data_IF_434001096401
#
_entry.id   IF_434001096401
#
_cell.length_a   1.000
_cell.length_b   1.000
_cell.length_c   1.000
_cell.angle_alpha   90.00
_cell.angle_beta   90.00
_cell.angle_gamma   90.00
#
_symmetry.space_group_name_H-M   'P 1'
#
loop_
_entity.id
_entity.type
_entity.pdbx_description
1 polymer ?
#
# COMPACT_ATOMS: atom_id res chain seq x y z
N UNK A 1 17.71 -29.65 -12.36
CA UNK A 1 16.59 -28.57 -12.97
C UNK A 1 16.74 -27.27 -13.36
N UNK A 2 16.13 -27.65 -14.62
CA UNK A 2 15.95 -26.14 -15.23
C UNK A 2 15.50 -24.98 -14.48
N UNK A 3 15.81 -24.27 -14.11
CA UNK A 3 15.33 -22.87 -14.03
C UNK A 3 14.07 -22.08 -15.21
N UNK A 4 13.63 -22.62 -15.46
CA UNK A 4 13.31 -22.01 -17.13
C UNK A 4 11.64 -21.88 -16.60
N UNK A 5 11.22 -20.56 -16.55
CA UNK A 5 10.34 -19.85 -15.95
C UNK A 5 9.03 -20.69 -17.15
N UNK A 6 8.39 -21.16 -15.99
CA UNK A 6 7.11 -21.94 -16.64
C UNK A 6 6.25 -21.36 -17.78
N UNK A 7 5.95 -20.13 -17.63
CA UNK A 7 5.53 -19.06 -18.51
C UNK A 7 5.83 -17.73 -19.47
N UNK A 8 7.10 -17.89 -20.18
CA UNK A 8 8.03 -16.20 -21.13
C UNK A 8 7.17 -15.53 -21.29
N UNK A 9 5.44 -16.08 -21.81
CA UNK A 9 4.54 -15.50 -22.60
C UNK A 9 3.62 -14.61 -21.59
N UNK A 10 3.79 -14.77 -20.48
CA UNK A 10 3.18 -13.85 -19.30
C UNK A 10 4.03 -12.74 -18.96
N UNK A 11 4.94 -13.02 -18.73
CA UNK A 11 5.95 -11.84 -18.47
C UNK A 11 6.11 -10.73 -19.28
N UNK A 12 5.67 -11.46 -20.75
CA UNK A 12 5.94 -10.46 -22.07
C UNK A 12 4.66 -9.58 -22.04
N UNK A 13 3.26 -10.28 -21.50
CA UNK A 13 2.03 -9.86 -22.00
C UNK A 13 1.89 -8.83 -20.61
N UNK A 14 2.45 -8.85 -19.74
CA UNK A 14 2.01 -7.91 -18.13
C UNK A 14 3.54 -6.77 -18.79
N UNK A 15 2.94 -5.26 -19.46
CA UNK A 15 3.76 -4.40 -19.29
C UNK A 15 3.97 -4.17 -18.39
N UNK A 16 5.42 -3.32 -17.81
CA UNK A 16 5.67 -2.22 -17.42
C UNK A 16 4.31 -1.35 -16.87
N UNK A 17 3.70 -1.29 -17.25
CA UNK A 17 2.47 -0.34 -16.96
C UNK A 17 1.41 -1.38 -16.23
N UNK A 18 1.41 -2.26 -16.10
CA UNK A 18 0.45 -3.15 -15.92
C UNK A 18 1.08 -3.33 -14.14
N UNK A 19 1.96 -3.41 -13.52
CA UNK A 19 2.23 -3.29 -12.11
C UNK A 19 2.26 -2.38 -11.05
N UNK A 20 2.59 -1.35 -11.80
CA UNK A 20 2.16 0.02 -11.37
C UNK A 20 0.89 0.25 -11.12
N UNK A 21 0.11 -0.16 -12.16
CA UNK A 21 -1.94 -0.06 -11.71
C UNK A 21 -2.24 -1.31 -10.53
N UNK A 22 -1.44 -2.41 -10.54
CA UNK A 22 -1.42 -3.45 -9.67
C UNK A 22 -1.30 -2.78 -8.50
N UNK A 23 -0.06 -2.45 -8.01
CA UNK A 23 0.49 -1.52 -6.77
C UNK A 23 -0.45 -0.44 -6.57
N UNK A 24 -1.15 -0.22 -7.04
CA UNK A 24 -2.07 0.95 -6.99
C UNK A 24 -3.36 0.46 -6.42
N UNK A 25 -3.75 -0.34 -7.41
CA UNK A 25 -4.86 -1.21 -7.64
C UNK A 25 -5.55 -2.03 -5.93
N UNK A 26 -4.57 -3.13 -5.45
CA UNK A 26 -4.03 -3.92 -4.39
C UNK A 26 -4.16 -2.45 -3.45
N UNK A 27 -3.20 -1.79 -3.55
CA UNK A 27 -3.12 -0.86 -2.24
C UNK A 27 -4.41 0.06 -1.56
N UNK A 28 -5.10 0.23 -3.11
CA UNK A 28 -6.80 0.83 -2.71
C UNK A 28 -8.19 -0.12 -2.19
N UNK A 29 -7.56 -1.34 -2.59
CA UNK A 29 -8.58 -2.79 -2.41
C UNK A 29 -8.39 -3.24 -0.90
N UNK A 30 -6.77 -3.06 -0.31
CA UNK A 30 -6.58 -3.64 1.22
C UNK A 30 -7.06 -2.37 2.09
N UNK A 31 -7.47 -0.85 1.69
CA UNK A 31 -7.56 -0.08 2.69
C UNK A 31 -8.96 -0.21 3.13
N UNK A 32 -9.02 0.21 4.75
CA UNK A 32 -10.15 -0.62 5.61
C UNK A 32 -10.32 -2.00 5.59
N UNK A 33 -9.81 -2.80 5.08
CA UNK A 33 -10.27 -4.03 4.95
C UNK A 33 -9.79 -4.84 6.31
N UNK A 34 -10.31 -5.89 7.12
CA UNK A 34 -10.18 -6.78 7.92
C UNK A 34 -9.86 -7.70 7.33
N UNK A 35 -8.02 -8.37 6.55
CA UNK A 35 -7.86 -9.61 6.44
C UNK A 35 -6.29 -9.72 6.74
N UNK A 36 -5.62 -10.95 6.34
CA UNK A 36 -4.35 -10.57 6.39
C UNK A 36 -3.68 -10.47 5.85
N UNK A 37 -4.09 -10.06 4.66
CA UNK A 37 -3.95 -8.97 3.23
C UNK A 37 -3.48 -7.91 3.43
N UNK A 38 -4.20 -6.72 4.47
CA UNK A 38 -3.99 -5.45 4.30
C UNK A 38 -2.71 -5.24 4.96
N UNK A 39 -2.74 -5.26 6.68
CA UNK A 39 -1.40 -5.38 6.93
C UNK A 39 -0.41 -6.23 6.29
N UNK A 40 -0.52 -7.17 5.63
CA UNK A 40 0.97 -7.89 5.22
C UNK A 40 1.06 -6.79 3.51
N UNK A 41 0.02 -6.53 2.91
CA UNK A 41 -0.08 -5.79 1.97
C UNK A 41 1.14 -4.46 1.96
N UNK A 42 0.51 -3.27 3.32
CA UNK A 42 1.00 -2.33 3.68
C UNK A 42 2.45 -2.83 4.23
N UNK A 43 3.06 -3.80 4.88
CA UNK A 43 4.33 -4.16 5.41
C UNK A 43 5.40 -4.23 4.40
N UNK A 44 4.90 -4.89 3.29
CA UNK A 44 5.85 -5.18 1.69
C UNK A 44 5.70 -3.85 1.38
N UNK A 45 4.46 -2.90 1.27
CA UNK A 45 4.95 -1.88 0.15
C UNK A 45 5.71 -0.53 0.68
N UNK A 46 5.99 -0.79 2.50
CA UNK A 46 6.90 0.18 3.09
C UNK A 46 8.49 -0.30 2.77
N UNK A 47 8.83 -1.71 2.56
CA UNK A 47 9.82 -2.69 2.03
C UNK A 47 10.20 -1.81 0.83
N UNK A 48 9.53 -1.74 0.01
CA UNK A 48 9.39 -1.86 -1.37
C UNK A 48 9.47 -0.08 -2.11
N UNK A 49 8.93 0.52 -1.07
CA UNK A 49 8.84 2.09 -0.96
C UNK A 49 9.97 2.63 -2.17
N UNK A 50 11.93 2.70 -1.55
CA UNK A 50 12.78 3.31 -2.39
C UNK A 50 12.87 3.04 -3.42
N UNK A 51 12.46 1.81 -3.72
CA UNK A 51 12.85 1.42 -5.33
C UNK A 51 11.55 1.50 -6.32
N UNK A 52 10.42 2.25 -5.62
CA UNK A 52 9.79 2.80 -6.60
C UNK A 52 9.33 3.62 -7.49
N UNK A 53 9.01 3.70 -8.48
CA UNK A 53 8.91 4.99 -9.28
C UNK A 53 8.06 5.39 -8.91
N UNK A 54 8.87 7.20 -8.98
CA UNK A 54 8.06 8.30 -8.40
C UNK A 54 6.45 8.36 -8.71
N UNK A 55 6.27 8.26 -10.09
CA UNK A 55 5.26 8.48 -10.45
C UNK A 55 3.85 7.65 -9.45
N UNK A 56 4.15 6.44 -9.61
CA UNK A 56 3.68 5.34 -8.62
C UNK A 56 3.44 5.59 -7.00
N UNK A 57 4.73 6.29 -6.29
CA UNK A 57 4.73 6.81 -5.36
C UNK A 57 3.75 7.85 -4.96
N UNK A 58 3.70 9.21 -5.69
CA UNK A 58 2.95 9.94 -5.54
C UNK A 58 1.68 9.62 -5.63
N UNK A 59 1.55 8.87 -6.44
CA UNK A 59 -0.10 7.98 -6.50
C UNK A 59 -0.76 8.12 -5.25
N UNK A 60 -0.06 6.73 -4.60
CA UNK A 60 -0.21 5.82 -3.12
C UNK A 60 -0.05 7.58 -2.31
N UNK A 61 0.98 7.93 -2.04
CA UNK A 61 1.30 8.92 -1.08
C UNK A 61 -0.52 9.45 -0.59
N UNK A 62 -0.84 9.97 -2.12
CA UNK A 62 -1.95 10.95 -1.45
C UNK A 62 -3.07 10.09 -1.78
N UNK A 63 -3.28 9.06 -1.98
CA UNK A 63 -4.33 8.27 -1.39
C UNK A 63 -4.35 7.45 -0.05
N UNK A 64 -2.87 7.54 0.42
CA UNK A 64 -3.15 7.26 1.91
C UNK A 64 -3.03 8.53 3.03
N UNK A 65 -2.29 9.72 2.83
CA UNK A 65 -3.02 10.64 3.41
C UNK A 65 -4.27 11.16 3.56
N UNK A 66 -5.07 10.90 2.63
CA UNK A 66 -6.26 10.81 2.40
C UNK A 66 -7.11 10.05 3.71
N UNK A 67 -6.45 8.45 3.77
CA UNK A 67 -7.38 7.67 4.00
C UNK A 67 -6.69 7.66 5.77
N UNK A 68 -5.76 7.83 5.39
CA UNK A 68 -4.93 8.45 7.08
C UNK A 68 -6.04 9.51 8.04
N UNK A 69 -6.17 10.82 7.12
CA UNK A 69 -7.36 11.83 7.61
C UNK A 69 -8.44 11.65 7.90
N UNK A 70 -9.34 10.66 7.18
CA UNK A 70 -10.42 10.16 6.71
C UNK A 70 -10.24 8.95 8.44
N UNK A 71 -9.59 8.24 8.62
CA UNK A 71 -9.07 7.33 9.71
C UNK A 71 -8.79 7.79 10.83
N UNK A 72 -8.42 9.12 11.25
CA UNK A 72 -8.33 10.13 12.32
C UNK A 72 -9.46 10.65 12.83
N UNK A 73 -10.27 11.34 12.09
CA UNK A 73 -11.94 11.73 12.10
C UNK A 73 -12.98 10.80 12.75
N UNK A 74 -12.32 9.65 12.04
CA UNK A 74 -13.18 8.37 12.34
C UNK A 74 -13.10 7.68 13.10
N UNK A 75 -12.15 7.94 14.05
CA UNK A 75 -10.99 7.44 15.53
C UNK A 75 -11.38 8.16 16.64
N UNK A 76 -11.49 9.56 16.46
CA UNK A 76 -12.17 10.61 16.99
C UNK A 76 -13.57 10.98 17.68
N UNK A 77 -14.77 9.95 16.56
CA UNK A 77 -16.16 10.27 16.58
C UNK A 77 -16.35 9.21 18.05
N UNK A 78 -17.40 9.27 18.33
CA UNK A 78 -18.12 8.58 19.53
C UNK A 78 -18.67 7.12 18.91
N UNK A 79 -18.77 6.90 17.45
CA UNK A 79 -19.52 6.20 16.88
C UNK A 79 -18.63 4.60 16.57
N UNK A 80 -18.72 3.67 17.23
CA UNK A 80 -18.09 2.79 16.80
C UNK A 80 -18.39 2.39 15.06
N UNK A 81 -17.21 2.44 14.54
CA UNK A 81 -17.53 2.29 13.12
C UNK A 81 -17.09 1.08 13.40
N UNK A 82 -17.68 0.26 12.16
CA UNK A 82 -17.72 -1.20 11.51
C UNK A 82 -16.30 -1.18 10.68
N UNK A 83 -16.34 -0.16 10.10
CA UNK A 83 -15.66 0.11 9.00
C UNK A 83 -14.22 1.39 8.77
N UNK A 84 -13.20 1.19 9.96
CA UNK A 84 -12.32 2.15 9.51
C UNK A 84 -11.82 2.25 8.71
N UNK A 85 -11.39 3.28 7.76
CA UNK A 85 -10.70 3.74 7.22
C UNK A 85 -9.13 2.82 6.77
N UNK A 86 -8.31 2.82 7.67
CA UNK A 86 -7.25 2.22 7.39
C UNK A 86 -7.09 0.62 8.06
N UNK A 87 -8.60 0.73 8.70
CA UNK A 87 -8.74 -0.74 8.71
C UNK A 87 -8.58 -1.09 10.37
N UNK A 88 -8.48 -1.83 11.28
CA UNK A 88 -7.73 -2.12 12.36
C UNK A 88 -6.56 -1.46 12.78
N UNK A 89 -6.61 -1.78 14.24
CA UNK A 89 -5.08 -1.37 15.09
C UNK A 89 -3.63 -1.49 14.46
N UNK A 90 -3.66 -3.02 14.32
CA UNK A 90 -2.80 -3.49 13.96
C UNK A 90 -2.43 -3.01 11.75
N UNK A 91 -3.58 -2.86 11.25
CA UNK A 91 -3.63 -2.47 10.09
C UNK A 91 -2.86 -1.02 9.89
N UNK A 92 -3.66 -0.07 10.35
CA UNK A 92 -3.32 1.49 10.34
C UNK A 92 -1.86 1.43 11.35
N UNK A 93 -1.00 0.30 12.07
CA UNK A 93 0.06 0.63 12.62
C UNK A 93 0.64 0.23 11.25
N UNK A 94 0.35 -1.59 10.27
CA UNK A 94 1.14 -1.30 9.25
C UNK A 94 1.20 -0.39 8.27
N UNK A 95 0.48 0.54 7.94
CA UNK A 95 0.20 1.75 7.06
C UNK A 95 1.20 2.68 7.75
N UNK A 96 0.93 2.72 8.33
CA UNK A 96 2.23 4.30 9.46
C UNK A 96 3.58 3.51 8.58
N UNK A 97 3.95 2.26 8.85
CA UNK A 97 5.17 2.14 7.93
C UNK A 97 5.61 2.35 6.91
N UNK A 98 4.51 2.36 5.91
CA UNK A 98 4.54 2.89 4.41
C UNK A 98 5.01 4.93 4.86
N UNK A 99 4.43 5.27 5.76
CA UNK A 99 4.45 6.48 6.11
C UNK A 99 5.76 7.36 6.35
N UNK A 100 6.27 6.51 6.87
CA UNK A 100 7.52 6.32 7.64
C UNK A 100 8.68 5.58 6.41
N UNK A 101 8.37 5.40 5.80
CA UNK A 101 8.83 4.92 4.48
C UNK A 101 9.64 5.75 3.66
N UNK A 102 8.17 6.94 3.00
CA UNK A 102 8.11 8.02 2.72
C UNK A 102 9.32 9.35 3.17
N UNK A 103 9.03 9.32 4.53
CA UNK A 103 9.58 10.46 5.09
C UNK A 103 11.06 10.22 5.26
N UNK A 104 11.32 9.23 5.78
CA UNK A 104 13.01 8.43 6.00
C UNK A 104 13.87 9.15 3.93
N UNK A 105 13.33 8.37 3.47
CA UNK A 105 13.47 8.49 2.11
C UNK A 105 13.50 10.08 1.57
N UNK A 106 12.45 11.20 1.80
CA UNK A 106 12.64 12.63 2.00
C UNK A 106 13.56 13.14 2.40
N UNK A 107 13.94 12.64 4.03
CA UNK A 107 14.94 13.14 4.76
C UNK A 107 16.48 12.42 4.33
N UNK A 108 16.36 12.20 3.38
CA UNK A 108 17.66 11.60 2.86
C UNK A 108 18.22 11.84 1.82
N UNK A 109 16.55 12.89 0.90
CA UNK A 109 17.33 13.67 -0.39
C UNK A 109 17.67 15.26 -0.36
#
# INVERSE_FOLDING_TARGET
MSDTPIYPRLAEQLSLDDWHDMLIFSTRYCLGRRTIAAAYRAQRLAKLWPILPSATKRIIRRDLEREFERDDIARQGDQQLYHLPLGMDCDRAAWEQVRQAWIREESLA
#
